data_IF_688337691878
#
_entry.id   IF_688337691878
#
_cell.length_a   1.000
_cell.length_b   1.000
_cell.length_c   1.000
_cell.angle_alpha   90.00
_cell.angle_beta   90.00
_cell.angle_gamma   90.00
#
_symmetry.space_group_name_H-M   'P 1'
#
loop_
_entity.id
_entity.type
_entity.pdbx_description
1 polymer ?
#
# COMPACT_ATOMS: atom_id res chain seq x y z
N UNK A 1 -0.58 18.51 82.75
CA UNK A 1 -1.37 17.68 81.69
C UNK A 1 -0.13 17.09 80.40
N UNK A 2 -0.07 16.22 79.66
CA UNK A 2 1.55 16.56 78.79
C UNK A 2 0.29 17.00 77.49
N UNK A 3 1.39 18.20 77.00
CA UNK A 3 0.81 18.38 75.82
C UNK A 3 1.07 17.99 74.46
N UNK A 4 0.75 16.86 74.03
CA UNK A 4 1.21 16.17 73.24
C UNK A 4 1.06 16.99 71.89
N UNK A 5 1.98 17.34 71.28
CA UNK A 5 2.32 18.12 70.26
C UNK A 5 2.41 17.17 69.17
N UNK A 6 1.24 16.88 68.31
CA UNK A 6 1.56 16.23 67.02
C UNK A 6 2.78 16.52 65.96
N UNK A 7 3.82 15.97 66.64
CA UNK A 7 4.50 16.26 65.16
C UNK A 7 4.56 15.81 63.81
N UNK A 8 4.10 17.01 63.28
CA UNK A 8 4.11 16.65 61.85
C UNK A 8 5.10 16.97 60.65
N UNK A 9 5.60 16.25 59.66
CA UNK A 9 6.33 16.29 58.72
C UNK A 9 7.28 17.67 58.83
N UNK A 10 6.48 18.76 58.85
CA UNK A 10 7.01 20.40 58.36
C UNK A 10 7.51 20.73 59.89
N UNK A 11 7.29 20.00 61.08
CA UNK A 11 8.14 20.36 62.56
C UNK A 11 8.99 19.54 62.11
N UNK A 12 9.56 18.88 61.82
CA UNK A 12 10.36 17.54 61.31
C UNK A 12 11.41 18.28 60.63
N UNK A 13 11.09 18.78 59.74
CA UNK A 13 12.01 19.18 58.93
C UNK A 13 12.97 20.57 58.76
N UNK A 14 11.88 21.02 60.22
CA UNK A 14 12.22 22.59 60.64
C UNK A 14 13.54 21.43 62.10
N UNK A 15 13.25 21.46 62.59
CA UNK A 15 14.48 20.35 63.47
C UNK A 15 15.30 19.72 62.79
N UNK A 16 15.16 19.28 62.12
CA UNK A 16 16.50 18.88 60.95
C UNK A 16 17.01 19.65 60.77
N UNK A 17 16.99 21.03 60.06
CA UNK A 17 17.58 21.86 59.69
C UNK A 17 18.52 22.82 60.80
N UNK A 18 17.35 23.01 62.01
CA UNK A 18 18.02 23.53 62.99
C UNK A 18 19.32 22.52 63.66
N UNK A 19 19.08 21.33 63.67
CA UNK A 19 20.27 20.13 64.05
C UNK A 19 21.69 20.03 63.20
N UNK A 20 21.56 19.87 61.78
CA UNK A 20 22.47 19.84 61.33
C UNK A 20 23.15 21.34 60.30
N UNK A 21 22.73 22.19 60.63
CA UNK A 21 22.28 23.55 59.79
C UNK A 21 22.32 23.68 58.30
N UNK A 22 22.77 22.73 57.67
CA UNK A 22 22.67 22.92 56.39
C UNK A 22 22.79 21.08 55.81
N UNK A 23 21.36 21.12 55.12
CA UNK A 23 20.85 19.99 54.84
C UNK A 23 20.81 19.98 53.27
N UNK A 24 21.36 18.99 52.21
CA UNK A 24 20.50 19.16 50.90
C UNK A 24 18.92 18.28 50.87
N UNK A 25 18.12 19.14 50.40
CA UNK A 25 16.64 18.41 49.85
C UNK A 25 16.77 16.87 49.87
N UNK A 26 17.18 16.27 48.93
CA UNK A 26 17.22 14.86 48.85
C UNK A 26 17.79 13.97 49.93
N UNK A 27 18.37 14.47 51.00
CA UNK A 27 19.19 13.96 51.91
C UNK A 27 18.21 14.14 52.85
N UNK A 28 17.47 15.34 52.69
CA UNK A 28 16.21 15.36 54.36
C UNK A 28 15.15 14.78 53.38
N UNK A 29 15.02 14.96 52.18
CA UNK A 29 13.71 13.75 51.61
C UNK A 29 13.97 12.17 52.66
N UNK A 30 14.84 11.58 52.47
CA UNK A 30 15.34 10.38 52.76
C UNK A 30 15.24 9.71 54.28
N UNK A 31 15.60 11.00 55.03
CA UNK A 31 15.75 11.02 56.63
C UNK A 31 14.11 11.04 57.04
N UNK A 32 13.27 11.96 56.57
CA UNK A 32 11.84 12.20 56.70
C UNK A 32 11.33 11.07 56.15
N UNK A 33 11.84 10.35 55.15
CA UNK A 33 10.20 9.38 54.74
C UNK A 33 9.28 9.82 53.79
N UNK A 34 9.80 11.01 53.32
CA UNK A 34 8.65 11.70 52.45
C UNK A 34 9.12 12.29 50.96
N UNK A 35 8.06 12.13 50.09
CA UNK A 35 8.78 12.33 48.82
C UNK A 35 9.31 13.54 48.57
N UNK A 36 10.55 13.64 47.70
CA UNK A 36 10.84 15.18 47.62
C UNK A 36 9.93 16.12 46.89
N UNK A 37 8.96 16.04 46.05
CA UNK A 37 8.21 16.90 45.44
C UNK A 37 7.23 17.51 46.64
N UNK A 38 6.69 16.54 47.39
CA UNK A 38 6.05 16.42 48.60
C UNK A 38 6.93 17.37 49.56
N UNK A 39 8.46 17.46 50.01
CA UNK A 39 9.07 18.14 50.53
C UNK A 39 9.01 19.64 50.01
N UNK A 40 9.38 19.63 48.56
CA UNK A 40 9.55 21.02 48.09
C UNK A 40 8.14 21.53 48.46
N UNK A 41 7.41 21.38 48.25
CA UNK A 41 6.22 22.27 48.52
C UNK A 41 6.34 22.52 50.11
N UNK A 42 6.32 21.72 51.11
CA UNK A 42 6.61 22.10 52.34
C UNK A 42 7.79 23.23 52.78
N UNK A 43 8.99 23.40 51.65
CA UNK A 43 10.10 23.94 51.35
C UNK A 43 9.66 25.21 51.29
N UNK A 44 8.88 25.58 50.10
CA UNK A 44 8.34 26.47 49.83
C UNK A 44 7.85 27.90 50.52
N UNK A 45 7.12 26.94 51.35
CA UNK A 45 5.95 27.70 52.71
C UNK A 45 6.81 28.10 53.29
N UNK A 46 8.40 27.25 53.68
CA UNK A 46 9.21 27.61 54.62
C UNK A 46 9.87 29.03 54.27
N UNK A 47 10.14 28.76 53.14
CA UNK A 47 10.85 30.04 52.75
C UNK A 47 10.10 31.53 52.49
N UNK A 48 9.15 31.21 51.85
CA UNK A 48 8.07 32.50 51.99
C UNK A 48 7.72 33.20 53.77
N UNK A 49 7.91 31.94 54.23
CA UNK A 49 7.75 32.32 55.88
C UNK A 49 9.26 33.03 56.58
N UNK A 50 10.50 33.04 55.25
CA UNK A 50 11.94 33.15 56.50
C UNK A 50 11.96 32.36 57.20
N UNK A 51 11.69 31.32 57.60
CA UNK A 51 11.92 29.95 58.90
C UNK A 51 13.41 29.34 57.84
N UNK A 52 12.85 29.04 56.71
CA UNK A 52 14.28 27.97 55.90
C UNK A 52 14.55 29.07 54.84
N UNK A 53 16.03 29.12 54.40
CA UNK A 53 16.58 29.44 52.71
C UNK A 53 17.33 28.00 51.98
N UNK A 54 16.94 28.34 51.21
CA UNK A 54 17.24 27.34 49.99
C UNK A 54 18.96 27.94 49.27
N UNK A 55 19.68 27.27 49.46
CA UNK A 55 20.96 27.88 48.62
C UNK A 55 21.22 26.85 47.30
N UNK A 56 20.95 27.43 45.98
CA UNK A 56 21.25 26.50 44.66
C UNK A 56 22.81 26.17 44.10
N UNK A 57 22.98 25.37 44.52
CA UNK A 57 24.45 24.80 44.13
C UNK A 57 24.89 24.81 42.39
N UNK A 58 25.90 24.75 41.95
CA UNK A 58 25.85 24.46 40.63
C UNK A 58 25.46 23.41 39.92
N UNK A 59 25.67 22.57 40.69
CA UNK A 59 25.00 20.71 40.65
C UNK A 59 23.68 20.55 40.30
N UNK A 60 22.78 21.55 40.92
CA UNK A 60 21.45 20.95 40.75
C UNK A 60 20.88 20.73 41.97
N UNK A 61 21.77 20.53 42.78
CA UNK A 61 21.16 20.16 44.80
C UNK A 61 20.85 21.38 45.26
N UNK A 62 19.60 21.18 45.67
CA UNK A 62 18.81 22.61 46.90
C UNK A 62 19.58 22.54 47.88
N UNK A 63 20.27 23.02 48.67
CA UNK A 63 20.81 23.22 50.44
C UNK A 63 19.94 23.81 51.05
N UNK A 64 18.73 23.18 51.77
CA UNK A 64 18.32 23.94 52.54
C UNK A 64 18.98 24.47 54.12
N UNK A 65 19.03 25.66 54.42
CA UNK A 65 19.66 26.58 55.38
C UNK A 65 18.65 27.20 56.24
N UNK A 66 19.01 26.92 57.66
CA UNK A 66 18.04 27.88 58.65
C UNK A 66 17.87 29.51 57.96
N UNK A 67 16.92 29.55 57.95
CA UNK A 67 16.00 31.21 57.52
C UNK A 67 16.49 32.04 58.82
N UNK A 68 16.66 33.55 58.79
CA UNK A 68 16.37 34.59 59.62
C UNK A 68 16.05 34.61 60.66
N UNK A 69 14.11 34.20 60.64
CA UNK A 69 13.44 34.08 61.23
C UNK A 69 13.69 33.01 62.92
N UNK A 70 14.55 32.43 63.04
CA UNK A 70 14.94 31.22 64.02
C UNK A 70 16.18 31.78 64.86
N UNK A 71 16.87 33.31 64.66
CA UNK A 71 16.90 33.37 65.94
C UNK A 71 16.23 34.76 66.61
N UNK A 72 16.15 33.96 68.04
CA UNK A 72 15.77 34.53 69.45
C UNK A 72 14.26 34.55 69.63
N UNK A 73 14.10 34.17 71.09
CA UNK A 73 12.89 33.94 71.52
C UNK A 73 11.41 34.90 70.93
N UNK A 74 10.49 34.74 70.78
CA UNK A 74 9.70 36.03 70.22
C UNK A 74 9.00 36.33 71.50
N UNK A 75 9.71 37.43 72.10
CA UNK A 75 9.13 37.88 73.06
C UNK A 75 7.66 38.38 72.76
N UNK A 76 6.46 38.60 73.81
CA UNK A 76 5.27 38.72 73.60
C UNK A 76 5.31 40.61 73.55
N UNK A 77 6.03 41.42 73.64
CA UNK A 77 6.47 42.81 73.83
C UNK A 77 6.69 43.44 72.48
N UNK A 78 6.84 42.80 71.27
CA UNK A 78 6.66 42.90 70.10
C UNK A 78 5.45 43.09 69.42
N UNK A 79 4.43 42.14 69.80
CA UNK A 79 3.39 42.03 68.99
C UNK A 79 2.35 42.62 69.45
N UNK A 80 2.38 43.46 70.78
CA UNK A 80 1.32 44.19 70.83
C UNK A 80 2.38 45.79 70.81
N UNK A 81 3.43 46.16 70.45
CA UNK A 81 3.36 47.25 69.49
C UNK A 81 3.05 47.56 68.04
N UNK A 82 2.74 46.39 67.48
CA UNK A 82 2.26 45.89 65.76
C UNK A 82 0.93 46.02 65.83
N UNK A 83 0.11 45.92 66.97
CA UNK A 83 -1.21 45.55 66.72
C UNK A 83 -1.93 47.31 67.17
N UNK A 84 -1.32 48.56 67.65
CA UNK A 84 -2.08 49.22 68.29
C UNK A 84 -1.59 50.85 67.02
N UNK A 85 -0.65 49.98 65.93
CA UNK A 85 -0.63 51.25 65.03
C UNK A 85 -1.24 51.03 64.08
N UNK A 86 -2.24 50.18 64.31
CA UNK A 86 -3.13 49.54 62.92
C UNK A 86 -4.70 49.98 63.16
N UNK A 87 -5.38 50.32 64.17
CA UNK A 87 -6.39 50.73 64.71
C UNK A 87 -6.51 52.20 65.22
N UNK A 88 -6.35 52.82 64.01
CA UNK A 88 -6.42 54.33 63.65
C UNK A 88 -5.98 54.68 62.25
N UNK A 89 -6.45 53.70 61.27
CA UNK A 89 -6.62 53.93 60.17
C UNK A 89 -8.38 54.00 59.57
N UNK A 90 -9.19 55.07 58.43
CA UNK A 90 -10.16 55.11 58.64
C UNK A 90 -10.54 53.94 58.28
N UNK A 91 -12.30 53.39 58.48
CA UNK A 91 -12.67 52.18 57.70
C UNK A 91 -13.06 52.48 56.05
N UNK A 92 -12.97 53.64 56.18
CA UNK A 92 -13.05 54.28 54.32
C UNK A 92 -11.95 53.86 53.50
N UNK A 93 -10.54 53.26 54.10
CA UNK A 93 -9.24 53.05 53.69
C UNK A 93 -8.53 51.22 53.41
N UNK A 94 -9.60 50.89 53.97
CA UNK A 94 -9.39 49.47 53.94
C UNK A 94 -10.51 49.21 53.53
N UNK A 95 -11.41 49.43 52.77
CA UNK A 95 -12.73 49.08 52.18
C UNK A 95 -12.24 49.70 50.93
N UNK A 96 -12.07 50.63 50.46
CA UNK A 96 -11.31 51.21 49.16
C UNK A 96 -10.20 50.06 49.41
N UNK A 97 -9.31 49.69 49.77
CA UNK A 97 -8.15 48.77 49.19
C UNK A 97 -8.54 47.12 48.84
N UNK A 98 -9.77 47.04 49.57
CA UNK A 98 -10.17 45.83 49.60
C UNK A 98 -10.81 45.68 48.28
N UNK A 99 -11.89 46.76 47.88
CA UNK A 99 -13.16 47.10 47.12
C UNK A 99 -11.52 47.25 45.53
N UNK A 100 -10.73 47.55 45.67
CA UNK A 100 -9.81 47.69 44.76
C UNK A 100 -9.20 46.41 43.82
N UNK A 101 -8.65 45.75 45.07
CA UNK A 101 -8.27 44.09 45.06
C UNK A 101 -9.15 43.48 44.48
N UNK A 102 -10.65 43.55 45.20
CA UNK A 102 -11.74 42.83 44.19
C UNK A 102 -12.02 43.30 43.04
N UNK A 103 -11.62 44.26 42.71
CA UNK A 103 -11.76 45.09 41.13
C UNK A 103 -10.62 44.14 40.47
N UNK A 104 -9.78 44.70 40.77
CA UNK A 104 -8.36 44.01 39.96
C UNK A 104 -8.69 42.20 39.97
N UNK A 105 -8.96 41.41 40.80
CA UNK A 105 -9.06 40.03 40.64
C UNK A 105 -10.47 40.13 39.57
N UNK A 106 -11.41 40.88 39.85
CA UNK A 106 -12.87 40.14 38.95
C UNK A 106 -11.90 40.98 37.36
N UNK A 107 -11.66 41.80 37.62
CA UNK A 107 -11.00 42.43 35.67
C UNK A 107 -9.89 41.35 35.60
N UNK A 108 -8.73 40.59 36.20
CA UNK A 108 -8.55 39.43 36.17
C UNK A 108 -9.14 38.33 35.61
N UNK A 109 -10.29 38.06 35.98
CA UNK A 109 -10.86 36.88 36.24
C UNK A 109 -11.96 37.39 34.65
N UNK A 110 -12.31 38.41 34.24
CA UNK A 110 -12.93 38.91 32.83
C UNK A 110 -11.54 38.71 31.68
N UNK A 111 -10.51 39.16 32.28
CA UNK A 111 -9.93 39.02 31.08
C UNK A 111 -9.25 37.19 30.91
N UNK A 112 -8.80 36.62 31.99
CA UNK A 112 -8.84 35.09 31.61
C UNK A 112 -10.09 34.42 31.15
N UNK A 113 -11.09 35.22 31.46
CA UNK A 113 -11.93 34.24 30.78
C UNK A 113 -12.69 35.21 28.78
N UNK A 114 -12.11 35.85 28.95
CA UNK A 114 -11.92 36.63 27.54
C UNK A 114 -10.64 36.00 26.60
N UNK A 115 -9.41 35.43 27.19
CA UNK A 115 -8.49 35.04 26.42
C UNK A 115 -9.20 33.45 26.30
N UNK A 116 -9.15 32.39 27.08
CA UNK A 116 -10.06 31.37 27.24
C UNK A 116 -11.16 31.11 25.56
N UNK A 117 -12.40 32.63 25.52
CA UNK A 117 -12.71 32.64 24.58
C UNK A 117 -12.63 32.81 23.89
N UNK A 118 -11.29 33.54 23.42
CA UNK A 118 -10.27 33.88 22.00
C UNK A 118 -9.52 32.88 21.57
N UNK A 119 -9.13 31.65 22.67
CA UNK A 119 -8.65 30.56 22.36
C UNK A 119 -9.69 29.21 22.03
N UNK A 120 -11.14 29.23 22.58
CA UNK A 120 -11.81 28.36 22.14
C UNK A 120 -12.24 28.49 20.68
N UNK A 121 -12.27 30.37 20.65
CA UNK A 121 -12.82 30.61 19.03
C UNK A 121 -11.46 30.34 18.06
N UNK A 122 -10.26 30.68 18.32
CA UNK A 122 -9.65 29.62 17.37
C UNK A 122 -9.37 28.68 17.27
N UNK A 123 -9.23 28.03 18.24
CA UNK A 123 -9.22 26.14 17.96
C UNK A 123 -10.60 25.98 17.06
N UNK A 124 -11.56 26.25 17.13
CA UNK A 124 -12.86 26.19 16.56
C UNK A 124 -12.78 26.58 14.69
N UNK A 125 -12.36 27.47 14.57
CA UNK A 125 -11.31 28.07 13.57
C UNK A 125 -10.99 27.07 12.84
N UNK A 126 -10.12 26.29 13.69
CA UNK A 126 -8.69 25.54 13.68
C UNK A 126 -9.60 24.30 13.19
N UNK A 127 -9.89 23.80 13.78
CA UNK A 127 -10.85 22.47 13.79
C UNK A 127 -11.64 22.51 12.17
N UNK A 128 -12.42 23.75 11.77
CA UNK A 128 -13.25 24.14 10.41
C UNK A 128 -12.28 24.03 9.38
N UNK A 129 -11.25 24.57 9.62
CA UNK A 129 -10.24 24.65 8.39
C UNK A 129 -9.38 23.63 8.32
N UNK A 130 -9.33 22.66 9.09
CA UNK A 130 -8.69 21.61 9.30
C UNK A 130 -9.76 20.13 8.47
N UNK A 131 -11.02 20.31 8.82
CA UNK A 131 -12.23 19.65 8.15
C UNK A 131 -12.41 20.45 6.83
N UNK A 132 -12.14 21.24 6.29
CA UNK A 132 -12.20 21.71 5.19
C UNK A 132 -11.01 21.27 3.79
N UNK A 133 -10.01 21.04 4.59
CA UNK A 133 -8.49 20.48 3.92
C UNK A 133 -8.78 18.86 4.25
N UNK A 134 -9.19 17.98 5.15
CA UNK A 134 -9.47 16.72 5.22
C UNK A 134 -10.47 16.23 3.64
N UNK A 135 -11.62 17.03 3.84
CA UNK A 135 -12.66 16.69 3.10
C UNK A 135 -11.83 17.03 1.38
N UNK A 136 -10.99 18.46 1.17
CA UNK A 136 -10.54 18.55 0.01
C UNK A 136 -9.78 17.28 -0.14
N UNK A 137 -8.50 16.70 0.58
CA UNK A 137 -7.46 15.50 0.81
C UNK A 137 -8.84 14.01 0.14
N UNK A 138 -9.70 14.20 0.54
CA UNK A 138 -10.85 13.05 0.10
C UNK A 138 -11.45 13.18 -1.05
N UNK A 139 -11.42 13.80 -1.45
CA UNK A 139 -12.51 14.63 -2.94
C UNK A 139 -10.73 13.86 -3.66
N UNK A 140 -9.46 14.48 -3.52
CA UNK A 140 -8.73 14.36 -5.00
C UNK A 140 -7.89 12.94 -4.69
N UNK A 141 -8.43 12.11 -3.08
CA UNK A 141 -8.19 10.62 -3.78
C UNK A 141 -8.96 9.95 -3.91
N UNK A 142 -10.34 10.32 -3.82
CA UNK A 142 -10.84 9.55 -5.10
C UNK A 142 -10.79 10.03 -5.98
N UNK A 143 -10.56 11.37 -6.68
CA UNK A 143 -9.95 11.34 -8.17
C UNK A 143 -8.85 10.91 -8.82
N UNK A 144 -8.10 10.47 -7.74
CA UNK A 144 -6.80 9.73 -8.32
C UNK A 144 -7.19 8.12 -8.11
N UNK A 145 -7.88 7.87 -7.58
CA UNK A 145 -8.22 5.88 -7.75
C UNK A 145 -9.15 5.76 -8.81
N UNK A 146 -9.85 6.58 -8.84
CA UNK A 146 -10.53 6.71 -10.95
C UNK A 146 -9.49 6.60 -11.58
N UNK A 147 -8.80 7.64 -11.49
CA UNK A 147 -7.67 7.61 -12.58
C UNK A 147 -6.45 6.92 -13.01
N UNK A 148 -6.37 5.89 -12.09
CA UNK A 148 -5.60 4.77 -11.71
C UNK A 148 -6.67 3.54 -11.66
N UNK A 149 -7.64 3.59 -11.89
CA UNK A 149 -8.65 2.55 -12.46
C UNK A 149 -8.78 2.62 -14.07
N UNK A 150 -8.76 4.05 -14.44
CA UNK A 150 -8.70 3.63 -15.85
C UNK A 150 -7.54 4.03 -16.49
N UNK A 151 -6.34 4.00 -15.84
CA UNK A 151 -4.94 3.37 -16.41
C UNK A 151 -4.74 2.17 -16.28
N UNK A 152 -5.52 1.54 -15.34
CA UNK A 152 -5.69 0.15 -15.21
C UNK A 152 -6.63 -0.70 -16.23
N UNK A 153 -7.22 0.04 -16.75
CA UNK A 153 -7.93 -0.57 -18.48
C UNK A 153 -7.71 -0.07 -19.51
N UNK A 154 -7.02 1.26 -19.77
CA UNK A 154 -6.21 1.07 -20.89
C UNK A 154 -5.02 0.32 -20.84
N UNK A 155 -4.14 0.03 -19.87
CA UNK A 155 -3.10 -1.16 -20.03
C UNK A 155 -3.77 -2.67 -20.70
N UNK A 156 -5.06 -2.57 -20.11
CA UNK A 156 -5.41 -4.35 -20.79
C UNK A 156 -6.02 -3.79 -22.03
N UNK A 157 -6.56 -3.12 -22.43
CA UNK A 157 -6.88 -3.18 -24.09
C UNK A 157 -5.80 -2.62 -24.58
N UNK A 158 -4.75 -2.17 -24.02
CA UNK A 158 -3.38 -1.96 -25.27
C UNK A 158 -2.94 -3.38 -25.65
N UNK A 159 -3.27 -4.08 -23.82
CA UNK A 159 -2.63 -5.77 -24.34
C UNK A 159 -3.59 -6.44 -25.18
N UNK A 160 -4.87 -6.23 -25.21
CA UNK A 160 -6.13 -6.73 -25.50
C UNK A 160 -5.79 -6.71 -27.30
N UNK A 161 -5.28 -5.17 -28.17
CA UNK A 161 -5.00 -4.58 -29.06
C UNK A 161 -3.47 -5.40 -29.60
N UNK A 162 -2.88 -6.06 -28.56
CA UNK A 162 -1.34 -6.49 -29.56
C UNK A 162 -1.80 -7.42 -29.57
N UNK A 163 -2.44 -8.65 -28.60
CA UNK A 163 -3.30 -9.90 -29.28
C UNK A 163 -4.13 -10.22 -30.29
N UNK A 164 -4.78 -8.95 -30.30
CA UNK A 164 -5.92 -8.74 -31.67
C UNK A 164 -4.95 -8.68 -33.11
N UNK A 165 -3.83 -7.61 -32.85
CA UNK A 165 -2.93 -7.64 -34.04
C UNK A 165 -2.18 -9.47 -34.38
N UNK A 166 -1.46 -9.60 -33.21
CA UNK A 166 -0.76 -11.36 -33.47
C UNK A 166 -2.07 -11.90 -34.14
N UNK A 167 -3.58 -12.20 -34.06
CA UNK A 167 -4.82 -13.07 -34.59
C UNK A 167 -4.56 -12.65 -35.98
N UNK A 168 -4.75 -11.25 -36.22
CA UNK A 168 -5.31 -10.95 -37.55
C UNK A 168 -4.06 -11.11 -38.20
N UNK A 169 -2.87 -11.28 -37.79
CA UNK A 169 -1.74 -11.36 -38.94
C UNK A 169 -1.72 -12.93 -39.42
N UNK A 170 -1.96 -13.76 -38.23
CA UNK A 170 -2.05 -15.60 -37.94
C UNK A 170 -3.13 -15.64 -39.12
N UNK A 171 -4.04 -15.03 -38.91
CA UNK A 171 -5.47 -15.14 -39.81
C UNK A 171 -5.39 -14.80 -41.61
N UNK A 172 -4.12 -13.55 -41.54
CA UNK A 172 -4.24 -13.23 -42.77
C UNK A 172 -3.22 -14.67 -43.36
N UNK A 173 -2.12 -15.61 -42.84
CA UNK A 173 -1.08 -16.25 -43.14
C UNK A 173 -2.02 -17.24 -43.27
N UNK A 174 -3.24 -18.10 -42.89
CA UNK A 174 -3.58 -18.99 -42.46
C UNK A 174 -4.51 -19.03 -44.26
N UNK A 175 -4.79 -17.66 -44.54
CA UNK A 175 -6.02 -16.91 -45.89
C UNK A 175 -5.21 -17.75 -46.83
N UNK A 176 -3.67 -17.29 -46.92
CA UNK A 176 -2.97 -17.13 -47.96
C UNK A 176 -2.50 -18.62 -48.03
N UNK A 177 -2.24 -19.37 -47.05
CA UNK A 177 -1.83 -20.79 -47.40
C UNK A 177 -3.16 -21.35 -47.60
N UNK A 178 -4.32 -21.24 -47.21
CA UNK A 178 -5.48 -21.64 -48.02
C UNK A 178 -5.52 -21.92 -49.42
N UNK A 179 -5.21 -20.54 -49.74
CA UNK A 179 -5.45 -19.66 -51.51
C UNK A 179 -4.59 -20.77 -51.97
N UNK A 180 -3.37 -20.88 -51.81
CA UNK A 180 -2.03 -21.62 -52.42
C UNK A 180 -2.70 -23.25 -52.62
N UNK A 181 -3.13 -23.49 -51.10
CA UNK A 181 -3.36 -24.78 -51.64
C UNK A 181 -4.38 -25.55 -52.67
N UNK A 182 -5.74 -24.36 -52.50
CA UNK A 182 -6.63 -24.57 -53.48
C UNK A 182 -6.44 -24.73 -54.95
N UNK A 183 -5.21 -23.72 -55.17
CA UNK A 183 -4.71 -24.09 -56.48
C UNK A 183 -3.91 -25.21 -56.59
N UNK A 184 -2.97 -25.72 -55.79
CA UNK A 184 -2.33 -26.72 -55.72
C UNK A 184 -3.33 -28.10 -56.00
N UNK A 185 -4.36 -28.23 -55.49
CA UNK A 185 -5.41 -28.87 -55.78
C UNK A 185 -6.09 -28.71 -57.39
N UNK A 186 -6.21 -27.82 -57.03
CA UNK A 186 -6.86 -27.60 -58.80
C UNK A 186 -6.05 -27.87 -59.72
N UNK A 187 -4.72 -27.85 -59.72
CA UNK A 187 -3.59 -28.20 -60.73
C UNK A 187 -3.96 -30.01 -60.60
N UNK A 188 -3.47 -30.44 -59.58
CA UNK A 188 -3.88 -32.20 -58.90
C UNK A 188 -5.10 -32.15 -60.08
N UNK A 189 -6.42 -31.75 -59.79
CA UNK A 189 -7.19 -31.91 -60.33
C UNK A 189 -7.11 -32.11 -62.14
N UNK A 190 -6.91 -31.17 -62.21
CA UNK A 190 -6.36 -30.80 -63.80
C UNK A 190 -5.08 -32.36 -64.48
N UNK A 191 -4.24 -32.29 -63.74
CA UNK A 191 -3.18 -33.50 -64.51
C UNK A 191 -4.09 -34.95 -64.23
N UNK A 192 -5.38 -35.22 -63.08
CA UNK A 192 -5.43 -36.44 -63.14
C UNK A 192 -6.59 -36.76 -64.00
N UNK A 193 -7.23 -35.44 -64.63
CA UNK A 193 -7.80 -35.09 -65.72
C UNK A 193 -7.21 -35.45 -67.20
N UNK A 194 -6.18 -35.14 -67.65
CA UNK A 194 -5.45 -35.21 -68.55
C UNK A 194 -4.69 -36.67 -68.37
N UNK A 195 -4.03 -37.24 -67.71
CA UNK A 195 -4.07 -38.55 -67.23
C UNK A 195 -4.99 -39.97 -67.73
N UNK A 196 -6.38 -39.30 -66.93
CA UNK A 196 -7.56 -40.58 -67.23
C UNK A 196 -7.55 -40.18 -69.11
N UNK A 197 -7.56 -38.54 -69.70
CA UNK A 197 -7.64 -38.88 -71.20
C UNK A 197 -6.61 -40.09 -71.86
N UNK A 198 -5.12 -39.82 -71.50
CA UNK A 198 -4.30 -41.13 -72.02
C UNK A 198 -4.54 -42.28 -71.67
N UNK A 199 -5.08 -42.55 -70.49
CA UNK A 199 -5.26 -44.04 -70.48
C UNK A 199 -7.04 -44.31 -71.30
N UNK A 200 -7.43 -43.45 -71.47
CA UNK A 200 -8.58 -43.82 -72.39
C UNK A 200 -8.16 -44.18 -73.75
N UNK A 201 -7.66 -43.07 -74.31
CA UNK A 201 -6.52 -43.28 -75.82
C UNK A 201 -5.56 -44.14 -75.57
N UNK A 202 -5.11 -44.66 -74.64
CA UNK A 202 -4.37 -46.08 -74.58
C UNK A 202 -5.15 -47.31 -74.58
N UNK A 203 -6.27 -47.15 -73.74
CA UNK A 203 -7.17 -48.25 -74.08
C UNK A 203 -7.98 -48.70 -74.97
N UNK A 204 -7.99 -47.38 -75.83
CA UNK A 204 -8.30 -48.21 -77.65
C UNK A 204 -7.93 -48.03 -78.35
N UNK A 205 -6.55 -47.61 -78.33
CA UNK A 205 -5.38 -48.08 -79.48
C UNK A 205 -4.91 -49.51 -78.76
N UNK A 206 -5.05 -50.19 -77.78
CA UNK A 206 -4.97 -51.24 -77.33
C UNK A 206 -6.20 -52.17 -77.92
N UNK A 207 -7.45 -51.89 -78.40
CA UNK A 207 -8.65 -52.84 -78.33
C UNK A 207 -8.22 -52.34 -80.16
N UNK A 208 -7.74 -51.47 -80.75
CA UNK A 208 -7.67 -51.84 -82.38
C UNK A 208 -6.29 -52.96 -82.46
N UNK A 209 -5.02 -52.88 -81.92
CA UNK A 209 -3.79 -53.49 -82.03
C UNK A 209 -4.59 -54.74 -81.54
N UNK A 210 -5.58 -54.94 -80.70
CA UNK A 210 -6.08 -56.71 -80.89
C UNK A 210 -6.66 -56.80 -81.68
N UNK A 211 -7.43 -56.33 -82.26
CA UNK A 211 -8.40 -56.46 -83.28
C UNK A 211 -7.61 -56.75 -84.52
N UNK A 212 -7.17 -56.09 -85.12
CA UNK A 212 -5.68 -56.08 -86.24
C UNK A 212 -4.94 -57.87 -86.36
N UNK A 213 -4.50 -57.75 -85.13
CA UNK A 213 -3.96 -59.04 -84.49
C UNK A 213 -4.43 -59.99 -84.83
N UNK A 214 -6.17 -60.34 -84.33
CA UNK A 214 -6.92 -61.43 -84.75
C UNK A 214 -7.01 -61.41 -85.90
N UNK A 215 -7.24 -60.40 -86.73
CA UNK A 215 -7.22 -60.81 -88.54
C UNK A 215 -6.04 -61.55 -88.91
N UNK A 216 -4.58 -60.83 -88.41
CA UNK A 216 -3.59 -61.21 -88.67
C UNK A 216 -3.69 -62.78 -88.53
N UNK A 217 -4.01 -63.24 -87.54
CA UNK A 217 -3.67 -64.72 -87.48
C UNK A 217 -4.98 -65.39 -87.66
N UNK A 218 -5.85 -65.05 -88.33
CA UNK A 218 -6.73 -65.63 -89.24
C UNK A 218 -6.21 -65.74 -90.72
N UNK A 219 -5.50 -64.74 -91.71
CA UNK A 219 -4.81 -64.75 -92.40
C UNK A 219 -3.90 -65.64 -92.53
N UNK A 220 -2.96 -65.52 -91.22
CA UNK A 220 -1.99 -66.74 -91.19
C UNK A 220 -2.50 -68.15 -91.19
N UNK A 221 -3.94 -68.49 -90.59
CA UNK A 221 -4.05 -69.58 -90.90
C UNK A 221 -4.90 -70.06 -92.39
N UNK A 222 -5.47 -68.99 -92.94
CA UNK A 222 -5.65 -69.59 -94.19
C UNK A 222 -4.40 -69.25 -95.25
N UNK A 223 -3.66 -68.87 -94.93
CA UNK A 223 -2.54 -68.85 -95.97
C UNK A 223 -1.48 -70.50 -95.62
N UNK A 224 -1.60 -70.90 -94.41
CA UNK A 224 -1.00 -72.35 -93.65
C UNK A 224 -2.15 -73.69 -94.93
N UNK A 225 -3.28 -73.45 -94.64
CA UNK A 225 -3.97 -73.58 -95.02
C UNK A 225 -3.87 -74.05 -96.45
N UNK A 226 -3.74 -73.11 -97.29
CA UNK A 226 -3.77 -73.25 -98.85
C UNK A 226 -2.06 -73.63 -99.20
N UNK A 227 -1.21 -73.64 -98.22
CA UNK A 227 -0.08 -74.03 -98.58
C UNK A 227 0.06 -75.56 -98.34
N UNK A 228 -0.62 -76.35 -97.74
CA UNK A 228 -0.92 -77.13 -97.29
C UNK A 228 -1.49 -78.20 -98.27
N UNK A 229 -2.66 -77.29 -99.11
CA UNK A 229 -3.41 -78.17 -100.11
C UNK A 229 -2.07 -77.67 -101.50
N UNK A 230 -1.59 -77.19 -101.32
CA UNK A 230 -0.43 -76.74 -102.35
C UNK A 230 0.49 -77.92 -102.40
N UNK A 231 0.92 -78.71 -101.26
CA UNK A 231 2.18 -79.51 -100.69
C UNK A 231 1.53 -81.17 -101.43
N UNK A 232 0.02 -81.34 -100.76
CA UNK A 232 -0.89 -81.81 -101.04
C UNK A 232 -1.22 -82.38 -102.79
N UNK A 233 -0.88 -81.50 -103.22
CA UNK A 233 -1.51 -81.54 -105.13
C UNK A 233 -0.48 -81.69 -105.15
N UNK A 234 1.29 -81.32 -105.18
CA UNK A 234 2.36 -81.29 -105.47
C UNK A 234 2.76 -82.89 -105.50
N UNK A 235 2.52 -83.54 -104.31
CA UNK A 235 2.93 -84.74 -103.58
C UNK A 235 2.06 -85.52 -104.66
N UNK A 236 0.61 -85.92 -104.75
CA UNK A 236 -0.30 -86.09 -106.46
C UNK A 236 0.58 -86.19 -107.84
N UNK A 237 1.07 -84.86 -107.82
CA UNK A 237 1.53 -84.95 -108.82
C UNK A 237 2.85 -85.46 -109.23
N UNK A 238 3.62 -85.69 -108.28
CA UNK A 238 4.76 -86.32 -108.16
C UNK A 238 5.43 -88.12 -108.19
N UNK A 239 4.02 -88.63 -107.58
CA UNK A 239 3.89 -90.03 -107.88
C UNK A 239 1.98 -90.16 -107.98
N UNK A 240 2.23 -90.40 -109.38
CA UNK A 240 1.11 -90.99 -109.99
C UNK A 240 1.10 -92.11 -109.98
N UNK A 241 1.89 -92.97 -109.39
CA UNK A 241 2.36 -94.84 -109.45
C UNK A 241 1.67 -95.54 -108.66
N UNK A 242 1.76 -95.35 -107.92
CA UNK A 242 1.78 -96.33 -106.37
C UNK A 242 -0.12 -96.85 -105.92
N UNK A 243 -0.83 -95.94 -107.21
CA UNK A 243 -2.18 -96.26 -105.82
C UNK A 243 -3.09 -97.37 -106.71
N UNK A 244 -2.95 -97.94 -107.95
CA UNK A 244 -3.65 -98.94 -108.70
C UNK A 244 -2.76 -100.00 -108.67
N UNK A 245 -2.62 -100.95 -107.69
CA UNK A 245 -2.59 -102.22 -107.24
C UNK A 245 -2.91 -103.13 -106.00
#
# INVERSE_FOLDING_TARGET
>A
MPTGRIKTGLDRLILLVNKKGEIKLTDAAKILDMDEEALNEFVKILVDHEIIEIKYTFVGDRILKRGPKIKGAISREEIKRKVETITKKEPEKVAEEEEKKRAEEEEKKRAEEEEKKRAEEEEKKRAEAIEMKVEGIAKKKAESRKKEEKIQLLIEIAKDDEALSQLESQVKEMKQKSESLERDIAQGEQKISEINKQIQELNSREQEIEKEKREREKEIQEIRAKKSQIEANREDLIDPGTKDK
#
